data_IF_055803725135
#
_entry.id   IF_055803725135
#
_cell.length_a   1.000
_cell.length_b   1.000
_cell.length_c   1.000
_cell.angle_alpha   90.00
_cell.angle_beta   90.00
_cell.angle_gamma   90.00
#
_symmetry.space_group_name_H-M   'P 1'
#
loop_
_entity.id
_entity.type
_entity.pdbx_description
1 polymer ?
#
# COMPACT_ATOMS: atom_id res chain seq x y z
N UNK A 1 3.65 22.02 -7.16
CA UNK A 1 2.69 20.87 -7.42
C UNK A 1 2.06 20.81 -6.34
N UNK A 2 1.14 20.04 -5.86
CA UNK A 2 0.07 19.81 -5.41
C UNK A 2 0.08 18.84 -3.89
N UNK A 3 0.18 18.92 -3.19
CA UNK A 3 0.49 17.24 -2.12
C UNK A 3 -1.09 16.98 -2.13
N UNK A 4 -0.91 15.71 -2.44
CA UNK A 4 -3.04 14.87 -2.83
C UNK A 4 -2.30 14.03 -1.16
N UNK A 5 -1.61 13.56 -0.87
CA UNK A 5 -1.29 12.80 0.29
C UNK A 5 -0.64 12.60 1.30
N UNK A 6 -0.53 12.95 2.52
CA UNK A 6 0.66 13.02 3.97
C UNK A 6 -0.02 12.44 5.17
N UNK A 7 1.34 11.04 4.80
CA UNK A 7 0.80 10.21 6.18
C UNK A 7 0.73 10.94 7.80
N UNK A 8 1.53 12.26 7.70
CA UNK A 8 1.08 12.92 8.83
C UNK A 8 -0.18 12.67 9.19
N UNK A 9 -1.14 13.10 8.02
CA UNK A 9 -2.34 14.06 8.29
C UNK A 9 -3.26 12.27 8.43
N UNK A 10 -3.15 10.96 8.23
CA UNK A 10 -3.48 9.96 8.15
C UNK A 10 -3.69 9.32 9.36
N UNK A 11 -4.47 9.59 10.61
CA UNK A 11 -4.30 9.23 11.94
C UNK A 11 -5.20 7.71 11.96
N UNK A 12 -6.30 7.33 11.71
CA UNK A 12 -6.87 5.75 10.60
C UNK A 12 -5.56 4.81 10.36
N UNK A 13 -4.52 5.46 9.22
CA UNK A 13 -3.65 4.56 9.52
C UNK A 13 -2.12 4.48 10.76
N UNK A 14 -2.04 5.63 11.03
CA UNK A 14 -1.15 5.78 11.87
C UNK A 14 -1.34 4.66 13.47
N UNK A 15 -2.85 4.62 13.39
CA UNK A 15 -3.25 4.46 14.92
C UNK A 15 -3.69 3.42 14.37
N UNK A 16 -3.73 2.52 13.07
CA UNK A 16 -3.79 0.87 12.82
C UNK A 16 -2.10 0.50 13.16
N UNK A 17 -1.07 0.86 12.26
CA UNK A 17 0.51 0.77 12.62
C UNK A 17 0.49 0.50 14.01
N UNK A 18 0.18 1.66 14.93
CA UNK A 18 0.49 1.80 16.16
C UNK A 18 0.30 0.57 16.57
N UNK A 19 -1.17 -0.01 17.02
CA UNK A 19 -1.94 -0.88 17.45
C UNK A 19 -0.81 -2.39 17.02
N UNK A 20 -0.57 -2.23 15.98
CA UNK A 20 -0.22 -3.74 15.09
C UNK A 20 1.43 -3.89 15.77
N UNK A 21 2.08 -2.69 15.77
CA UNK A 21 3.20 -2.49 17.12
C UNK A 21 3.57 -3.11 17.92
N UNK A 22 1.94 -2.60 18.82
CA UNK A 22 2.15 -2.85 20.03
C UNK A 22 1.75 -4.64 20.64
N UNK A 23 0.99 -5.12 19.69
CA UNK A 23 0.63 -6.70 19.70
C UNK A 23 2.23 -7.37 19.43
N UNK A 24 2.84 -6.81 18.05
CA UNK A 24 4.16 -7.35 17.40
C UNK A 24 5.23 -6.64 16.91
N UNK A 25 6.12 -5.38 17.68
CA UNK A 25 7.18 -4.79 17.31
C UNK A 25 7.86 -5.14 16.45
N UNK A 26 8.44 -4.40 15.25
CA UNK A 26 9.27 -4.87 14.68
C UNK A 26 10.78 -4.12 15.02
N UNK A 27 11.59 -4.37 14.53
CA UNK A 27 13.40 -3.87 14.51
C UNK A 27 13.19 -2.37 14.63
N UNK A 28 12.61 -2.27 13.19
CA UNK A 28 12.64 -0.54 13.11
C UNK A 28 11.69 -0.12 13.86
N UNK A 29 10.23 -0.63 14.77
CA UNK A 29 9.72 -0.22 15.20
C UNK A 29 10.62 -0.05 16.59
N UNK A 30 10.96 -0.78 17.71
CA UNK A 30 12.06 -0.78 18.71
C UNK A 30 13.33 0.28 18.11
N UNK A 31 13.87 0.46 17.35
CA UNK A 31 14.60 1.46 17.16
C UNK A 31 14.75 3.22 16.94
N UNK A 32 13.50 3.10 15.94
CA UNK A 32 13.00 4.52 15.88
C UNK A 32 12.11 4.96 16.05
N UNK A 33 11.26 4.00 17.10
CA UNK A 33 9.97 3.99 17.68
C UNK A 33 8.62 3.99 16.70
N UNK A 34 7.77 3.72 17.68
CA UNK A 34 6.60 3.22 16.68
C UNK A 34 6.00 4.61 15.44
N UNK A 35 5.65 3.74 14.41
CA UNK A 35 5.08 4.81 12.80
C UNK A 35 4.42 5.79 13.55
N UNK A 36 4.46 6.80 13.11
CA UNK A 36 4.17 7.93 14.13
C UNK A 36 4.15 8.91 15.12
N UNK A 37 4.83 8.20 15.84
CA UNK A 37 4.81 8.53 17.25
C UNK A 37 6.33 9.71 17.25
N UNK A 38 5.97 10.47 17.87
CA UNK A 38 7.15 11.74 18.04
C UNK A 38 8.56 11.24 17.72
N UNK A 39 9.01 10.43 18.25
CA UNK A 39 10.38 9.73 18.52
C UNK A 39 10.52 9.48 16.81
N UNK A 40 9.32 8.77 15.80
CA UNK A 40 9.81 7.99 14.69
C UNK A 40 9.21 9.30 14.02
N UNK A 41 9.04 10.58 13.97
CA UNK A 41 9.03 11.52 12.98
C UNK A 41 10.67 12.55 13.33
N UNK A 42 10.92 12.54 14.83
CA UNK A 42 12.18 12.78 15.11
C UNK A 42 13.44 11.93 14.20
N UNK A 43 13.24 10.84 14.28
CA UNK A 43 14.31 10.17 13.55
C UNK A 43 14.26 10.01 11.81
N UNK A 44 13.40 10.57 11.19
CA UNK A 44 13.18 10.61 10.18
C UNK A 44 13.67 12.12 10.11
N UNK A 45 13.23 13.45 10.55
CA UNK A 45 13.36 14.82 10.60
C UNK A 45 15.04 15.12 10.70
N UNK A 46 15.50 13.99 11.85
CA UNK A 46 16.93 13.79 11.84
C UNK A 46 18.30 13.15 10.75
N UNK A 47 17.39 12.16 9.75
CA UNK A 47 18.11 11.36 8.93
C UNK A 47 18.53 10.12 9.42
N UNK A 48 18.05 9.86 11.02
CA UNK A 48 18.57 8.45 11.27
C UNK A 48 17.71 7.24 10.56
N UNK A 49 16.32 7.96 10.01
CA UNK A 49 15.27 7.24 9.19
C UNK A 49 15.62 7.56 8.04
N UNK A 50 16.47 6.50 6.86
CA UNK A 50 16.49 7.28 5.44
C UNK A 50 15.46 7.47 4.50
N UNK A 51 15.18 8.55 3.93
CA UNK A 51 13.88 9.40 3.25
C UNK A 51 14.99 8.85 1.99
N UNK A 52 13.88 8.53 1.03
CA UNK A 52 14.37 8.94 -0.52
C UNK A 52 12.80 9.88 -1.25
N UNK A 53 13.09 10.84 -2.40
CA UNK A 53 12.41 10.96 -3.46
C UNK A 53 12.53 10.51 -4.33
N UNK A 54 11.52 10.09 -5.02
CA UNK A 54 11.26 9.13 -5.80
C UNK A 54 10.38 9.96 -7.05
N UNK A 55 10.36 10.43 -8.64
CA UNK A 55 9.64 11.37 -9.16
C UNK A 55 9.84 10.49 -10.82
N UNK A 56 8.64 10.67 -10.93
CA UNK A 56 7.97 10.21 -12.20
C UNK A 56 6.90 10.66 -12.77
N UNK A 57 6.52 10.01 -14.11
CA UNK A 57 5.01 10.52 -14.44
C UNK A 57 3.99 9.36 -14.39
N UNK A 58 2.68 9.53 -13.92
CA UNK A 58 1.48 8.70 -13.74
C UNK A 58 1.63 7.72 -15.04
N UNK A 59 1.49 6.44 -15.13
CA UNK A 59 1.04 5.78 -16.16
C UNK A 59 -0.41 4.75 -16.27
N UNK A 60 -0.34 4.62 -14.75
CA UNK A 60 -1.31 3.96 -14.36
C UNK A 60 -1.96 4.27 -13.07
N UNK A 61 -3.64 4.48 -13.18
CA UNK A 61 -4.15 4.69 -11.67
C UNK A 61 -5.34 3.40 -11.81
N UNK A 62 -5.49 2.95 -10.71
CA UNK A 62 -6.48 1.80 -10.24
C UNK A 62 -7.05 2.09 -8.81
N UNK A 63 -8.43 2.25 -9.27
CA UNK A 63 -9.39 2.78 -7.93
C UNK A 63 -9.80 1.59 -7.70
N UNK A 64 -9.44 1.01 -6.68
CA UNK A 64 -9.94 -0.32 -5.79
C UNK A 64 -11.23 -0.16 -5.64
N UNK A 65 -11.47 -1.24 -6.16
CA UNK A 65 -13.15 -1.45 -5.85
C UNK A 65 -13.50 -1.04 -4.63
N UNK A 66 -14.20 -0.27 -4.44
CA UNK A 66 -14.90 0.06 -2.99
C UNK A 66 -14.69 -0.68 -2.00
N UNK A 67 -14.78 -2.24 -1.85
CA UNK A 67 -14.35 -3.10 -1.02
C UNK A 67 -13.03 -3.70 -0.73
N UNK A 68 -12.05 -3.45 -1.82
CA UNK A 68 -11.05 -4.35 -2.07
C UNK A 68 -9.90 -3.42 -1.77
N UNK A 69 -9.59 -2.12 -1.26
CA UNK A 69 -8.26 -1.71 -0.69
C UNK A 69 -8.08 0.03 -1.56
N UNK A 70 -6.98 0.16 -0.98
CA UNK A 70 -6.71 1.70 -1.70
C UNK A 70 -6.72 2.09 -2.95
N UNK A 71 -6.40 2.97 -3.56
CA UNK A 71 -6.14 3.29 -5.09
C UNK A 71 -4.97 2.90 -4.89
N UNK A 72 -4.62 2.12 -6.32
CA UNK A 72 -3.00 2.17 -6.63
C UNK A 72 -2.61 2.92 -7.78
N UNK A 73 -1.52 3.65 -8.20
CA UNK A 73 -1.14 4.31 -8.72
C UNK A 73 0.37 3.56 -9.61
N UNK A 74 0.87 3.87 -10.79
CA UNK A 74 2.08 3.68 -11.10
C UNK A 74 2.48 4.79 -11.91
N UNK A 75 3.73 4.82 -11.59
CA UNK A 75 4.26 6.18 -12.51
C UNK A 75 5.57 5.39 -13.04
N UNK A 76 5.89 5.87 -13.83
CA UNK A 76 7.28 5.59 -14.98
C UNK A 76 8.77 6.83 -14.53
N UNK A 77 9.74 6.35 -13.99
CA UNK A 77 10.50 6.77 -14.08
C UNK A 77 11.83 7.07 -15.08
N UNK A 78 12.11 8.31 -14.29
CA UNK A 78 13.66 8.88 -15.48
C UNK A 78 13.97 8.06 -16.33
N UNK A 79 14.56 6.64 -15.93
CA UNK A 79 15.36 5.30 -16.26
C UNK A 79 14.30 4.37 -17.27
N UNK A 80 12.63 4.74 -17.18
CA UNK A 80 12.11 4.15 -18.07
C UNK A 80 11.26 2.79 -16.70
N UNK A 81 12.08 2.90 -15.78
CA UNK A 81 11.68 1.66 -14.62
C UNK A 81 10.23 2.14 -14.07
N UNK A 82 9.77 1.21 -13.12
CA UNK A 82 8.12 1.63 -12.65
C UNK A 82 8.35 1.47 -11.29
N UNK A 83 7.88 2.73 -10.75
CA UNK A 83 7.12 2.65 -9.45
C UNK A 83 5.85 2.72 -9.18
N UNK A 84 5.54 2.00 -8.05
CA UNK A 84 4.29 2.09 -7.83
C UNK A 84 3.51 1.94 -6.42
N UNK A 85 2.49 1.48 -6.21
CA UNK A 85 1.82 1.66 -4.42
C UNK A 85 0.83 1.76 -4.42
N UNK A 86 0.18 1.07 -2.96
CA UNK A 86 -0.76 1.71 -2.58
C UNK A 86 -0.72 3.10 -2.01
N UNK A 87 -1.96 3.87 -2.61
CA UNK A 87 -2.36 4.77 -1.72
C UNK A 87 -3.43 5.11 -1.27
N UNK A 88 -3.77 5.32 0.14
CA UNK A 88 -4.86 5.56 1.07
C UNK A 88 -5.56 6.91 0.30
N UNK A 89 -5.54 7.16 -0.58
CA UNK A 89 -6.65 8.29 -1.05
C UNK A 89 -8.19 7.46 -1.55
N UNK A 90 -9.57 8.25 -1.14
CA UNK A 90 -10.10 8.13 -1.44
C UNK A 90 -10.85 7.99 -2.76
N UNK A 91 -11.21 6.80 -3.64
CA UNK A 91 -11.12 6.44 -5.31
C UNK A 91 -11.48 7.85 -6.00
N UNK A 92 -12.58 8.44 -5.05
CA UNK A 92 -13.24 9.89 -5.61
C UNK A 92 -11.95 10.86 -5.89
N UNK A 93 -11.46 10.87 -5.01
CA UNK A 93 -10.43 12.27 -5.14
C UNK A 93 -9.41 11.59 -6.36
N UNK A 94 -8.87 10.19 -5.80
CA UNK A 94 -7.85 9.72 -6.79
C UNK A 94 -8.77 9.62 -8.29
N UNK A 95 -10.04 9.42 -8.32
CA UNK A 95 -10.31 9.56 -9.60
C UNK A 95 -9.92 11.37 -10.61
N UNK A 96 -9.99 11.87 -9.83
CA UNK A 96 -9.99 13.26 -9.90
C UNK A 96 -8.82 13.94 -10.35
N UNK A 97 -7.46 13.71 -9.42
CA UNK A 97 -6.24 13.90 -9.06
C UNK A 97 -5.12 13.40 -9.94
N UNK A 98 -5.10 12.10 -10.08
CA UNK A 98 -4.32 10.83 -10.77
C UNK A 98 -4.74 10.77 -12.74
N UNK A 99 -4.72 12.00 -13.00
CA UNK A 99 -4.13 11.65 -14.63
C UNK A 99 -3.03 11.37 -14.97
N UNK A 100 -3.34 10.47 -15.99
CA UNK A 100 -2.47 9.95 -16.67
C UNK A 100 -1.15 10.73 -17.80
N UNK A 101 -0.20 11.14 -17.47
CA UNK A 101 0.81 11.97 -18.03
C UNK A 101 1.17 13.30 -16.62
N UNK A 102 0.72 13.31 -15.36
CA UNK A 102 0.73 13.92 -14.49
C UNK A 102 2.33 13.59 -14.01
N UNK A 103 3.27 14.47 -13.92
CA UNK A 103 3.99 14.42 -12.72
C UNK A 103 3.59 14.02 -11.35
N UNK A 104 4.41 12.63 -10.81
CA UNK A 104 4.37 12.43 -9.65
C UNK A 104 5.34 12.71 -8.84
N UNK A 105 5.73 12.89 -7.71
CA UNK A 105 6.67 12.95 -6.66
C UNK A 105 6.36 12.24 -5.25
N UNK A 106 7.09 10.92 -5.24
CA UNK A 106 6.76 10.57 -3.43
C UNK A 106 7.96 10.60 -2.99
N UNK A 107 7.73 11.08 -1.83
CA UNK A 107 8.60 10.86 0.00
C UNK A 107 7.83 9.41 0.02
N UNK A 108 9.14 8.91 0.38
CA UNK A 108 9.20 7.68 1.51
C UNK A 108 10.09 7.48 2.20
N UNK A 109 9.96 6.55 3.19
CA UNK A 109 11.06 6.21 4.19
C UNK A 109 10.71 4.23 4.18
N UNK A 110 11.98 3.63 3.80
CA UNK A 110 12.47 2.28 3.94
C UNK A 110 12.46 2.07 5.33
N UNK A 111 11.86 1.34 5.98
CA UNK A 111 11.85 0.94 7.42
C UNK A 111 12.00 -0.40 7.52
N UNK A 112 11.27 -1.66 6.78
CA UNK A 112 11.71 -2.71 7.23
C UNK A 112 11.77 -3.71 6.11
N UNK A 113 13.20 -4.51 6.24
CA UNK A 113 13.37 -5.87 5.07
C UNK A 113 13.01 -7.50 5.78
N UNK A 114 12.25 -7.92 5.17
CA UNK A 114 11.60 -9.50 5.08
C UNK A 114 11.95 -10.08 3.79
N UNK A 115 12.72 -11.19 4.19
CA UNK A 115 12.63 -12.35 3.28
C UNK A 115 11.24 -13.10 2.72
N UNK A 116 10.81 -13.13 1.49
CA UNK A 116 9.81 -13.54 1.00
C UNK A 116 10.27 -14.50 -0.15
N UNK A 117 10.02 -16.16 -0.14
CA UNK A 117 10.68 -16.82 -1.06
C UNK A 117 12.10 -16.69 -0.97
N UNK A 118 13.01 -16.20 -0.33
CA UNK A 118 14.58 -16.44 -0.35
C UNK A 118 14.69 -15.16 -0.91
N UNK A 119 13.73 -14.07 -1.48
CA UNK A 119 14.18 -12.60 -1.73
C UNK A 119 13.92 -11.67 -0.70
N UNK A 120 14.92 -11.01 -0.58
CA UNK A 120 14.83 -9.78 0.67
C UNK A 120 14.13 -8.83 -0.46
N UNK A 121 12.93 -8.33 0.43
CA UNK A 121 11.54 -7.21 0.63
C UNK A 121 12.02 -5.99 0.98
N UNK A 122 11.82 -4.80 0.47
CA UNK A 122 12.13 -3.89 1.87
C UNK A 122 10.05 -3.85 1.91
N UNK A 123 9.98 -2.37 2.84
CA UNK A 123 8.78 -1.72 3.31
C UNK A 123 8.75 -0.85 3.18
N UNK A 124 8.63 -0.18 2.02
CA UNK A 124 8.70 1.72 1.78
C UNK A 124 7.25 2.06 1.92
N UNK A 125 7.23 3.08 3.35
CA UNK A 125 6.63 3.98 3.86
C UNK A 125 6.19 5.21 3.03
N UNK A 126 5.24 5.73 2.34
CA UNK A 126 4.74 6.61 1.80
C UNK A 126 4.51 7.67 2.64
N UNK A 127 5.83 9.16 2.92
CA UNK A 127 4.92 9.33 3.85
C UNK A 127 4.36 10.92 2.61
N UNK A 128 5.45 11.38 1.89
CA UNK A 128 3.98 12.29 0.96
C UNK A 128 4.19 12.14 -0.18
N UNK A 129 2.96 12.29 -0.79
CA UNK A 129 2.74 12.46 -2.47
C UNK A 129 2.21 13.81 -2.92
N UNK A 130 2.74 14.02 -3.88
CA UNK A 130 2.13 15.40 -5.41
C UNK A 130 2.61 14.83 -6.35
N UNK A 131 1.87 15.56 -7.03
CA UNK A 131 1.05 15.79 -8.11
C UNK A 131 1.59 17.06 -8.93
N UNK A 132 2.33 17.00 -9.86
CA UNK A 132 2.28 18.23 -10.92
C UNK A 132 1.53 18.26 -11.71
N UNK A 133 2.11 19.42 -12.98
CA UNK A 133 1.58 19.27 -13.97
C UNK A 133 1.38 18.33 -15.10
N UNK A 134 1.39 18.19 -16.30
CA UNK A 134 1.00 17.34 -17.02
C UNK A 134 2.49 17.51 -18.02
N UNK A 135 3.13 16.06 -17.95
CA UNK A 135 3.70 15.74 -18.70
C UNK A 135 3.98 16.54 -20.29
N UNK A 136 4.61 17.35 -21.11
CA UNK A 136 4.51 17.86 -22.09
C UNK A 136 4.74 16.70 -23.28
N UNK A 137 4.96 15.27 -23.07
CA UNK A 137 5.07 14.19 -24.01
C UNK A 137 3.42 13.08 -23.76
N UNK A 138 3.22 12.83 -24.71
CA UNK A 138 1.65 12.19 -24.44
C UNK A 138 2.47 11.13 -23.57
N UNK A 139 1.21 10.26 -23.44
CA UNK A 139 1.38 8.94 -22.23
C UNK A 139 0.42 8.25 -22.94
N UNK A 140 1.29 6.98 -23.21
CA UNK A 140 -0.06 5.78 -23.37
C UNK A 140 -0.39 4.65 -21.60
N UNK A 141 -1.36 5.01 -21.71
CA UNK A 141 -2.04 4.00 -20.31
C UNK A 141 -1.13 2.51 -20.51
N UNK A 142 -0.23 1.71 -18.99
CA UNK A 142 0.05 0.70 -19.14
C UNK A 142 -0.59 -0.82 -19.49
N UNK A 143 0.02 -1.47 -20.37
CA UNK A 143 -1.30 -2.86 -20.84
C UNK A 143 -1.96 -3.24 -19.73
N UNK A 144 -2.59 -4.38 -19.56
CA UNK A 144 -3.14 -5.01 -18.96
C UNK A 144 -2.43 -6.46 -18.88
N UNK A 145 -1.38 -6.18 -17.62
CA UNK A 145 -1.00 -7.43 -17.73
C UNK A 145 -1.01 -8.41 -16.70
N UNK A 146 -1.00 -9.88 -16.07
CA UNK A 146 -1.44 -10.52 -15.15
C UNK A 146 -0.10 -9.99 -13.75
N UNK A 147 0.71 -9.34 -14.39
CA UNK A 147 2.00 -8.48 -13.54
C UNK A 147 1.57 -7.50 -12.55
N UNK A 148 0.97 -7.02 -14.11
CA UNK A 148 0.13 -5.20 -13.25
C UNK A 148 -1.04 -5.70 -12.51
N UNK A 149 -1.62 -6.59 -12.86
CA UNK A 149 -3.37 -6.94 -12.47
C UNK A 149 -3.66 -8.20 -11.82
N UNK A 150 -2.84 -9.25 -11.75
CA UNK A 150 -2.92 -10.58 -11.54
C UNK A 150 -3.58 -10.75 -10.01
N UNK A 151 -3.36 -9.49 -9.57
CA UNK A 151 -4.27 -9.75 -7.63
C UNK A 151 -5.17 -9.69 -7.97
N UNK A 152 -5.77 -9.25 -9.24
CA UNK A 152 -7.05 -8.66 -8.99
C UNK A 152 -7.82 -10.03 -9.66
N UNK A 153 -7.46 -10.50 -10.71
CA UNK A 153 -7.88 -11.42 -11.57
C UNK A 153 -8.04 -12.65 -10.80
N UNK A 154 -6.74 -13.25 -9.67
CA UNK A 154 -6.96 -14.25 -8.79
C UNK A 154 -7.79 -14.01 -7.73
N UNK A 155 -8.35 -12.81 -7.58
CA UNK A 155 -9.43 -12.89 -6.24
C UNK A 155 -10.84 -12.79 -7.27
N UNK A 156 -11.15 -12.63 -8.41
CA UNK A 156 -12.27 -12.84 -9.01
C UNK A 156 -12.41 -14.51 -9.46
N UNK A 157 -11.40 -15.39 -9.33
CA UNK A 157 -11.39 -17.36 -9.53
C UNK A 157 -11.68 -17.41 -8.07
N UNK A 158 -11.03 -16.92 -7.13
CA UNK A 158 -11.62 -17.27 -5.68
C UNK A 158 -12.99 -16.89 -4.55
N UNK A 159 -13.66 -16.33 -5.96
CA UNK A 159 -15.40 -15.92 -5.55
C UNK A 159 -15.95 -16.92 -6.42
N UNK A 160 -15.93 -17.93 -7.13
CA UNK A 160 -16.07 -18.71 -8.10
C UNK A 160 -15.60 -20.15 -7.58
N UNK A 161 -14.98 -20.03 -6.32
CA UNK A 161 -14.84 -21.72 -5.49
C UNK A 161 -15.46 -21.54 -4.33
N UNK A 162 -16.04 -20.72 -3.78
CA UNK A 162 -16.98 -20.39 -2.82
C UNK A 162 -18.49 -20.59 -3.20
N UNK A 163 -18.37 -21.44 -4.03
CA UNK A 163 -20.08 -22.52 -3.69
C UNK A 163 -20.03 -23.38 -3.10
N UNK A 164 -20.86 -23.89 -2.26
CA UNK A 164 -20.70 -24.52 -1.23
C UNK A 164 -20.91 -26.07 -1.93
N UNK A 165 -19.85 -27.03 -2.27
CA UNK A 165 -20.21 -28.65 -2.34
C UNK A 165 -19.42 -28.59 -0.58
N UNK A 166 -20.49 -29.67 0.16
CA UNK A 166 -20.36 -30.02 1.40
C UNK A 166 -19.64 -31.56 1.08
N UNK A 167 -18.42 -31.72 1.39
CA UNK A 167 -17.53 -32.77 1.44
C UNK A 167 -16.14 -32.75 2.78
N UNK A 168 -15.93 -33.73 3.16
CA UNK A 168 -15.37 -34.19 4.90
C UNK A 168 -13.84 -34.31 4.53
N UNK A 169 -13.39 -33.50 5.71
CA UNK A 169 -12.01 -33.25 6.33
C UNK A 169 -11.38 -35.13 5.86
N UNK A 170 -10.31 -34.80 6.08
CA UNK A 170 -9.08 -34.16 7.50
C UNK A 170 -7.26 -34.52 6.63
N UNK A 171 -6.38 -34.81 7.26
CA UNK A 171 -5.53 -33.51 7.83
C UNK A 171 -4.07 -33.47 7.64
N UNK A 172 -3.62 -32.33 7.85
CA UNK A 172 -1.64 -31.89 7.37
C UNK A 172 -1.34 -31.65 6.10
N UNK A 173 -1.26 -30.01 6.23
CA UNK A 173 0.32 -29.60 5.51
C UNK A 173 -0.01 -27.60 6.26
N UNK A 174 0.86 -27.93 7.36
CA UNK A 174 1.49 -26.04 7.63
C UNK A 174 2.34 -25.93 7.48
N UNK A 175 1.97 -24.49 6.25
CA UNK A 175 2.70 -23.17 5.96
C UNK A 175 1.96 -22.24 5.49
N UNK A 176 0.68 -22.24 5.21
CA UNK A 176 0.57 -20.98 4.46
C UNK A 176 -0.37 -19.84 5.92
N UNK A 177 -0.10 -20.76 6.54
CA UNK A 177 -1.22 -19.87 7.73
C UNK A 177 -0.29 -18.03 8.24
N UNK A 178 0.48 -18.12 8.09
CA UNK A 178 1.15 -16.38 8.32
C UNK A 178 0.79 -15.48 7.57
N UNK A 179 0.92 -15.66 6.01
CA UNK A 179 0.39 -14.54 5.37
C UNK A 179 -0.75 -14.57 4.95
N UNK A 180 -1.87 -15.28 5.23
CA UNK A 180 -3.54 -15.34 5.22
C UNK A 180 -3.79 -14.80 6.35
N UNK A 181 -2.76 -15.14 7.86
CA UNK A 181 -3.56 -14.28 8.80
C UNK A 181 -2.48 -12.81 9.24
N UNK A 182 -1.82 -12.50 8.53
CA UNK A 182 -1.52 -11.06 8.49
C UNK A 182 -2.63 -10.41 7.63
N UNK A 183 -3.25 -10.72 6.34
CA UNK A 183 -4.28 -10.82 5.44
C UNK A 183 -5.30 -10.38 6.00
N UNK A 184 -6.30 -11.41 6.89
CA UNK A 184 -7.20 -12.10 7.38
C UNK A 184 -7.13 -10.99 8.97
N UNK A 185 -6.29 -10.76 9.38
CA UNK A 185 -6.09 -9.56 10.75
C UNK A 185 -6.41 -7.60 9.49
N UNK A 186 -5.65 -7.65 8.93
CA UNK A 186 -5.90 -6.90 8.05
C UNK A 186 -7.75 -6.51 7.75
N UNK A 187 -7.67 -7.36 6.95
CA UNK A 187 -9.57 -7.46 6.74
C UNK A 187 -10.35 -7.45 7.65
N UNK A 188 -10.07 -8.11 9.03
CA UNK A 188 -10.98 -8.00 10.40
C UNK A 188 -10.67 -7.04 11.00
N UNK A 189 -9.77 -6.20 10.88
CA UNK A 189 -9.60 -4.79 11.28
C UNK A 189 -10.25 -3.73 10.87
N UNK A 190 -10.50 -3.69 9.16
CA UNK A 190 -11.34 -3.15 8.42
C UNK A 190 -12.85 -2.97 9.27
N UNK A 191 -13.35 -4.47 8.72
CA UNK A 191 -14.86 -5.07 8.91
C UNK A 191 -14.89 -4.23 10.60
N UNK A 192 -13.96 -4.64 11.53
CA UNK A 192 -14.26 -3.76 13.61
C UNK A 192 -14.59 -2.58 13.26
N UNK A 193 -14.07 -1.85 12.37
CA UNK A 193 -14.29 -0.35 11.62
C UNK A 193 -15.57 0.26 11.62
N UNK A 194 -16.07 -0.81 10.50
CA UNK A 194 -17.07 -0.82 9.75
C UNK A 194 -18.06 -1.22 10.47
N UNK A 195 -18.38 -1.96 12.02
CA UNK A 195 -19.04 -2.07 12.35
C UNK A 195 -19.57 -1.20 13.78
N UNK A 196 -18.37 -0.29 13.41
CA UNK A 196 -18.36 0.80 14.91
C UNK A 196 -18.97 2.63 14.09
N UNK A 197 -18.83 2.40 12.72
CA UNK A 197 -19.53 3.26 11.73
C UNK A 197 -20.78 3.36 11.62
N UNK A 198 -21.61 1.96 11.74
CA UNK A 198 -22.89 1.77 11.31
C UNK A 198 -23.75 1.56 12.56
N UNK A 199 -23.80 1.57 13.87
CA UNK A 199 -24.17 1.86 14.97
C UNK A 199 -23.98 3.32 15.68
#
# INVERSE_FOLDING_TARGET
>A
MQVIYRLRDDQPLLTSFQRRAQERPSASDLKYGLHGSAEWWASIDSGALKTQTVRGVVRGLWLGQWYCGPAQFEMELADGSLFGGLCCVEPEVASEVFNLGRLAEVDLVTVDAYTLNGELRQIDDWLELRLGDMSPNPVSPLPHSEENFGRFSKMRQQKKIIAPEVSSVPPDSVSLLDGVKNWLVSLRLILEQWVKKLG
#
